data_IF_659413665220
#
_entry.id   IF_659413665220
#
_cell.length_a   1.000
_cell.length_b   1.000
_cell.length_c   1.000
_cell.angle_alpha   90.00
_cell.angle_beta   90.00
_cell.angle_gamma   90.00
#
_symmetry.space_group_name_H-M   'P 1'
#
loop_
_entity.id
_entity.type
_entity.pdbx_description
1 polymer ?
#
# COMPACT_ATOMS: atom_id res chain seq x y z
N UNK A 1 -25.26 -17.79 10.73
CA UNK A 1 -25.94 -16.94 11.17
C UNK A 1 -27.99 -16.40 11.05
N UNK A 2 -28.34 -16.39 12.14
CA UNK A 2 -29.56 -16.38 11.83
C UNK A 2 -29.78 -14.59 11.73
N UNK A 3 -29.55 -13.82 11.16
CA UNK A 3 -30.00 -12.12 11.00
C UNK A 3 -31.62 -11.96 11.44
N UNK A 4 -31.47 -11.95 12.78
CA UNK A 4 -33.05 -11.43 13.39
C UNK A 4 -32.84 -9.86 12.76
N UNK A 5 -33.73 -9.53 11.86
CA UNK A 5 -34.02 -7.86 11.69
C UNK A 5 -34.46 -7.33 13.29
N UNK A 6 -33.05 -6.54 13.84
CA UNK A 6 -33.10 -5.79 15.02
C UNK A 6 -33.76 -4.35 14.29
N UNK A 7 -34.47 -3.76 14.93
CA UNK A 7 -34.65 -2.51 14.86
C UNK A 7 -33.59 -1.80 15.39
N UNK A 8 -33.34 -0.54 14.52
CA UNK A 8 -32.60 0.61 15.01
C UNK A 8 -32.45 1.26 15.97
N UNK A 9 -31.32 1.40 16.93
CA UNK A 9 -31.64 2.01 17.91
C UNK A 9 -30.99 3.75 18.26
N UNK A 10 -31.36 4.28 18.77
CA UNK A 10 -30.69 5.78 18.86
C UNK A 10 -30.11 5.37 20.22
N UNK A 11 -28.69 5.71 20.03
CA UNK A 11 -27.35 5.81 21.06
C UNK A 11 -26.81 7.08 20.72
N UNK A 12 -26.59 7.55 22.51
CA UNK A 12 -25.86 8.82 22.35
C UNK A 12 -24.36 8.82 21.55
N UNK A 13 -24.05 9.74 21.00
CA UNK A 13 -22.74 10.09 20.58
C UNK A 13 -21.26 9.91 21.16
N UNK A 14 -21.31 9.86 22.38
CA UNK A 14 -20.61 10.21 23.47
C UNK A 14 -20.74 8.96 24.36
N UNK A 15 -21.15 7.60 24.14
CA UNK A 15 -20.96 6.71 23.91
C UNK A 15 -20.55 5.94 22.80
N UNK A 16 -20.55 6.24 21.81
CA UNK A 16 -19.70 5.31 20.72
C UNK A 16 -18.62 5.49 20.68
N UNK A 17 -17.74 4.48 20.47
CA UNK A 17 -16.28 4.55 20.57
C UNK A 17 -15.64 3.73 19.13
N UNK A 18 -15.22 4.37 18.37
CA UNK A 18 -14.16 3.84 16.88
C UNK A 18 -13.92 2.76 17.59
N UNK A 19 -13.22 1.83 16.58
CA UNK A 19 -13.11 0.71 16.87
C UNK A 19 -11.31 0.88 16.26
N UNK A 20 -10.84 0.34 17.73
CA UNK A 20 -10.08 0.69 18.18
C UNK A 20 -8.19 0.55 17.28
N UNK A 21 -8.22 -0.64 16.52
CA UNK A 21 -7.59 -1.11 15.25
C UNK A 21 -8.44 -0.61 14.11
N UNK A 22 -9.29 -0.06 13.90
CA UNK A 22 -9.88 0.25 11.89
C UNK A 22 -8.64 1.16 11.60
N UNK A 23 -8.15 -0.08 10.45
CA UNK A 23 -7.21 0.19 9.26
C UNK A 23 -7.71 1.28 8.24
N UNK A 24 -9.07 1.34 8.29
CA UNK A 24 -9.85 2.65 7.86
C UNK A 24 -9.63 4.24 7.89
N UNK A 25 -8.52 5.03 6.96
CA UNK A 25 -8.88 6.70 7.65
C UNK A 25 -9.72 7.31 7.34
N UNK A 26 -10.49 8.14 8.47
CA UNK A 26 -11.77 8.96 8.33
C UNK A 26 -10.91 10.14 8.11
N UNK A 27 -11.21 10.81 6.72
CA UNK A 27 -10.81 11.69 6.39
C UNK A 27 -11.69 13.04 6.09
N UNK A 28 -11.55 14.59 6.38
CA UNK A 28 -12.10 15.55 6.34
C UNK A 28 -11.73 15.94 4.78
N UNK A 29 -12.43 15.78 3.67
CA UNK A 29 -12.45 16.31 2.41
C UNK A 29 -14.17 16.67 2.31
N UNK A 30 -13.88 17.08 0.72
CA UNK A 30 -14.64 17.37 0.31
C UNK A 30 -16.59 16.40 0.33
N UNK A 31 -15.92 15.69 0.38
CA UNK A 31 -16.97 14.08 0.41
C UNK A 31 -17.61 13.87 1.79
N UNK A 32 -16.64 14.50 3.09
CA UNK A 32 -16.86 14.19 4.25
C UNK A 32 -17.83 15.88 4.50
N UNK A 33 -17.24 16.81 3.75
CA UNK A 33 -18.30 18.33 3.96
C UNK A 33 -19.87 18.07 3.38
N UNK A 34 -19.85 17.46 2.21
CA UNK A 34 -21.20 16.62 1.69
C UNK A 34 -21.86 15.66 2.54
N UNK A 35 -21.25 15.02 3.26
CA UNK A 35 -21.71 13.61 4.21
C UNK A 35 -22.52 14.96 5.44
N UNK A 36 -21.42 15.93 6.01
CA UNK A 36 -21.75 16.55 7.31
C UNK A 36 -23.55 17.24 6.81
N UNK A 37 -23.36 17.88 5.53
CA UNK A 37 -24.59 18.85 4.85
C UNK A 37 -25.35 18.00 4.91
N UNK A 38 -25.67 16.84 4.39
CA UNK A 38 -26.73 16.13 4.30
C UNK A 38 -27.10 15.34 5.61
N UNK A 39 -25.97 14.84 6.41
CA UNK A 39 -26.79 14.29 8.43
C UNK A 39 -27.59 15.80 8.13
N UNK A 40 -27.32 16.76 8.32
CA UNK A 40 -27.67 17.63 8.85
C UNK A 40 -29.12 18.30 8.38
N UNK A 41 -29.06 17.88 7.35
CA UNK A 41 -30.52 18.29 6.53
C UNK A 41 -31.62 17.09 6.85
N UNK A 42 -30.80 15.93 6.98
CA UNK A 42 -32.10 14.83 6.80
C UNK A 42 -31.73 13.87 7.79
N UNK A 43 -31.05 13.70 8.42
CA UNK A 43 -30.09 13.18 9.55
C UNK A 43 -29.56 11.78 8.77
N UNK A 44 -29.45 10.64 9.93
CA UNK A 44 -28.40 9.55 9.44
C UNK A 44 -29.89 8.67 8.41
N UNK A 45 -29.70 8.42 7.56
CA UNK A 45 -30.66 7.25 6.77
C UNK A 45 -30.28 6.24 7.16
N UNK A 46 -28.97 5.77 6.86
CA UNK A 46 -28.72 4.24 7.49
C UNK A 46 -27.78 4.01 8.52
N UNK A 47 -28.45 3.37 9.58
CA UNK A 47 -27.83 2.88 11.11
C UNK A 47 -26.57 3.02 10.88
N UNK A 48 -25.95 2.79 11.71
CA UNK A 48 -24.45 2.27 12.02
C UNK A 48 -24.21 0.80 12.15
N UNK A 49 -23.39 0.04 12.19
CA UNK A 49 -23.79 -1.17 13.26
C UNK A 49 -22.29 -0.71 14.48
N UNK A 50 -22.67 -1.46 15.23
CA UNK A 50 -22.07 -1.42 16.77
C UNK A 50 -22.11 -3.18 17.69
N UNK A 51 -20.78 -2.89 18.18
CA UNK A 51 -21.23 -4.10 19.54
C UNK A 51 -21.04 -3.67 20.60
N UNK A 52 -21.86 -3.85 22.06
CA UNK A 52 -21.70 -3.85 23.40
C UNK A 52 -20.14 -4.28 23.86
N UNK A 53 -19.11 -2.91 24.19
CA UNK A 53 -17.70 -3.44 24.89
C UNK A 53 -18.31 -3.81 26.22
N UNK A 54 -17.56 -4.79 26.87
CA UNK A 54 -17.70 -6.42 27.90
C UNK A 54 -17.47 -4.69 28.97
N UNK A 55 -18.48 -5.00 29.95
CA UNK A 55 -18.12 -4.32 31.22
C UNK A 55 -18.47 -2.63 31.13
N UNK A 56 -19.25 -2.63 30.09
CA UNK A 56 -19.42 -1.10 30.33
C UNK A 56 -20.30 -0.64 29.53
N UNK A 57 -20.90 0.15 29.19
CA UNK A 57 -22.64 0.81 29.10
C UNK A 57 -22.09 1.88 27.37
N UNK A 58 -20.51 1.30 26.75
CA UNK A 58 -20.27 1.76 25.86
C UNK A 58 -20.42 1.05 24.56
N UNK A 59 -20.82 1.49 23.19
CA UNK A 59 -20.55 0.70 22.36
C UNK A 59 -19.33 0.59 21.17
N UNK A 60 -18.59 0.15 20.97
CA UNK A 60 -17.94 0.07 19.79
C UNK A 60 -18.51 0.15 18.25
N UNK A 61 -17.96 0.95 17.40
CA UNK A 61 -18.01 1.07 16.17
C UNK A 61 -17.74 0.03 15.16
N UNK A 62 -18.60 -1.06 14.32
CA UNK A 62 -18.10 -1.76 13.75
C UNK A 62 -18.32 -1.36 11.91
N UNK A 63 -19.51 -0.49 11.72
CA UNK A 63 -19.30 -0.16 10.44
C UNK A 63 -20.23 0.90 10.28
N UNK A 64 -19.77 2.11 9.73
CA UNK A 64 -20.56 3.93 9.60
C UNK A 64 -19.38 4.76 10.32
N UNK A 65 -18.25 4.48 10.73
CA UNK A 65 -17.61 5.46 11.16
C UNK A 65 -17.22 6.57 10.87
N UNK A 66 -17.47 7.11 9.43
CA UNK A 66 -17.77 8.48 8.68
C UNK A 66 -19.19 9.04 8.62
N UNK A 67 -19.91 7.89 9.22
CA UNK A 67 -21.33 8.71 9.53
C UNK A 67 -21.22 9.31 11.12
N UNK A 68 -20.49 8.36 11.68
CA UNK A 68 -20.35 8.80 13.03
C UNK A 68 -19.82 10.09 13.33
N UNK A 69 -18.37 10.15 12.81
CA UNK A 69 -17.51 11.43 12.66
C UNK A 69 -18.51 12.53 12.09
N UNK A 70 -19.25 12.60 11.04
CA UNK A 70 -19.74 13.33 10.23
C UNK A 70 -21.39 13.85 11.26
N UNK A 71 -21.99 12.62 12.19
CA UNK A 71 -22.75 13.39 13.13
C UNK A 71 -22.28 14.12 14.05
N UNK A 72 -20.94 13.62 14.77
CA UNK A 72 -20.24 14.44 15.74
C UNK A 72 -20.04 15.98 14.96
N UNK A 73 -19.79 15.95 14.02
CA UNK A 73 -19.10 17.48 13.02
C UNK A 73 -20.52 18.16 13.00
N UNK A 74 -21.75 17.58 12.61
CA UNK A 74 -23.17 17.96 12.87
C UNK A 74 -23.92 18.57 14.11
N UNK A 75 -22.94 17.92 15.14
CA UNK A 75 -23.50 18.38 16.68
C UNK A 75 -24.68 17.87 16.54
N UNK A 76 -25.24 16.17 16.17
CA UNK A 76 -25.82 15.05 16.70
C UNK A 76 -25.86 15.21 17.86
N UNK A 77 -27.18 14.67 19.33
CA UNK A 77 -26.92 14.32 20.31
C UNK A 77 -26.26 12.90 20.13
N UNK A 78 -27.71 12.02 19.09
CA UNK A 78 -27.55 10.76 19.16
C UNK A 78 -27.57 10.30 17.69
N UNK A 79 -27.55 8.72 17.24
CA UNK A 79 -27.22 8.16 16.24
C UNK A 79 -28.22 7.24 16.02
N UNK A 80 -29.03 6.48 14.94
CA UNK A 80 -29.51 5.33 14.86
C UNK A 80 -27.92 4.16 14.61
N UNK A 81 -28.34 3.42 15.41
CA UNK A 81 -27.54 2.02 15.31
C UNK A 81 -27.90 0.56 15.67
N UNK A 82 -27.80 -0.24 14.96
CA UNK A 82 -27.55 -1.58 14.87
C UNK A 82 -27.19 -2.04 15.65
N UNK A 83 -27.58 -2.81 17.21
CA UNK A 83 -26.57 -3.77 17.99
C UNK A 83 -26.39 -4.77 17.35
N UNK A 84 -24.78 -5.53 17.82
CA UNK A 84 -24.77 -6.61 17.46
C UNK A 84 -24.12 -7.07 18.68
N UNK A 85 -24.46 -8.37 19.27
CA UNK A 85 -23.91 -9.29 20.71
C UNK A 85 -23.01 -10.04 19.77
N UNK A 86 -21.67 -9.67 19.75
CA UNK A 86 -20.70 -10.73 19.13
C UNK A 86 -19.50 -10.07 19.56
N UNK A 87 -18.46 -11.13 19.71
CA UNK A 87 -16.98 -10.97 19.97
C UNK A 87 -16.58 -9.78 19.04
N UNK A 88 -15.10 -9.56 19.98
CA UNK A 88 -14.11 -8.16 18.94
C UNK A 88 -13.72 -9.24 17.77
N UNK A 89 -13.54 -10.24 17.38
CA UNK A 89 -13.05 -10.58 16.73
C UNK A 89 -14.12 -10.98 15.77
N UNK A 90 -14.84 -11.48 15.92
CA UNK A 90 -16.08 -11.52 14.94
C UNK A 90 -16.49 -10.00 14.21
N UNK A 91 -16.18 -8.91 15.13
CA UNK A 91 -16.49 -7.62 14.88
C UNK A 91 -15.46 -7.08 13.78
N UNK A 92 -14.25 -7.34 14.11
CA UNK A 92 -12.92 -6.81 13.35
C UNK A 92 -13.07 -7.64 11.66
N UNK A 93 -13.82 -8.94 11.91
CA UNK A 93 -13.93 -9.65 10.10
C UNK A 93 -15.01 -8.68 9.97
N UNK A 94 -16.05 -8.10 10.43
CA UNK A 94 -17.29 -8.17 9.55
C UNK A 94 -16.59 -6.54 9.57
N UNK A 95 -15.78 -6.04 9.98
CA UNK A 95 -15.27 -4.71 9.66
C UNK A 95 -14.70 -4.84 8.39
N UNK A 96 -13.41 -5.90 8.48
CA UNK A 96 -13.04 -5.69 7.01
C UNK A 96 -13.57 -5.87 5.97
N UNK A 97 -14.70 -7.30 6.06
CA UNK A 97 -15.35 -7.44 4.97
C UNK A 97 -16.06 -6.64 4.33
N UNK A 98 -16.71 -6.04 5.08
CA UNK A 98 -17.72 -4.29 4.92
C UNK A 98 -16.82 -3.33 3.99
N UNK A 99 -15.78 -3.54 4.28
CA UNK A 99 -15.16 -2.67 3.81
C UNK A 99 -13.81 -2.88 1.96
N UNK A 100 -13.74 -4.28 2.27
CA UNK A 100 -13.29 -4.79 0.90
C UNK A 100 -13.00 -4.90 0.16
N UNK A 101 -14.67 -4.19 -0.79
CA UNK A 101 -15.07 -4.17 -2.09
C UNK A 101 -15.41 -2.63 -2.37
N UNK A 102 -14.09 -1.90 -1.56
CA UNK A 102 -14.19 0.01 -1.80
C UNK A 102 -13.51 0.23 -3.12
N UNK A 103 -13.76 0.32 -4.25
CA UNK A 103 -13.34 0.69 -5.04
C UNK A 103 -11.87 1.83 -4.86
N UNK A 104 -11.65 2.30 -3.79
CA UNK A 104 -10.05 3.00 -3.61
C UNK A 104 -9.69 2.74 -1.76
N UNK A 105 -9.02 1.65 -1.44
CA UNK A 105 -8.49 1.37 -0.45
C UNK A 105 -7.01 1.23 -0.46
N UNK A 106 -6.42 2.66 0.51
CA UNK A 106 -4.86 2.85 -0.04
C UNK A 106 -4.03 1.11 0.62
N UNK A 107 -2.82 1.68 0.02
CA UNK A 107 -2.05 -0.15 0.23
C UNK A 107 -1.51 -0.18 1.93
N UNK A 108 -1.72 0.82 2.71
CA UNK A 108 -0.98 0.68 4.22
C UNK A 108 -3.07 0.15 4.69
N UNK A 109 -4.15 0.84 4.67
CA UNK A 109 -5.59 0.46 4.75
C UNK A 109 -5.84 -1.12 4.58
N UNK A 110 -5.38 -1.48 3.16
CA UNK A 110 -5.32 -3.03 2.99
C UNK A 110 -4.21 -4.09 3.87
N UNK A 111 -3.27 -3.50 3.73
CA UNK A 111 -2.31 -4.34 4.95
C UNK A 111 -2.32 -4.42 6.33
N UNK A 112 -3.33 -3.25 7.08
CA UNK A 112 -3.31 -3.71 8.34
C UNK A 112 -4.81 -4.24 8.28
N UNK A 113 -6.06 -4.16 7.23
CA UNK A 113 -6.84 -5.37 6.83
C UNK A 113 -6.96 -6.17 7.14
N UNK A 114 -5.82 -6.66 6.17
CA UNK A 114 -5.60 -8.25 6.28
C UNK A 114 -5.06 -8.69 7.38
N UNK A 115 -4.49 -7.58 7.81
CA UNK A 115 -3.77 -8.37 9.83
C UNK A 115 -4.82 -8.57 10.51
N UNK A 116 -5.39 -7.99 10.75
CA UNK A 116 -6.25 -7.88 11.67
C UNK A 116 -7.35 -8.81 11.46
N UNK A 117 -7.44 -8.96 10.44
CA UNK A 117 -8.45 -9.99 9.75
C UNK A 117 -7.75 -11.72 10.00
N UNK A 118 -6.76 -11.45 9.64
CA UNK A 118 -5.67 -12.64 10.30
C UNK A 118 -5.94 -13.00 11.32
N UNK A 119 -5.56 -11.84 11.88
CA UNK A 119 -5.20 -12.07 13.91
C UNK A 119 -7.06 -12.38 14.44
N UNK A 120 -7.53 -12.12 14.09
CA UNK A 120 -9.28 -12.02 14.39
C UNK A 120 -9.57 -14.04 14.29
N UNK A 121 -9.37 -14.25 12.64
CA UNK A 121 -9.49 -15.43 12.63
C UNK A 121 -8.77 -16.56 12.73
N UNK A 122 -7.49 -16.45 13.85
CA UNK A 122 -6.16 -17.00 14.14
C UNK A 122 -6.75 -17.56 15.69
N UNK A 123 -7.18 -16.48 16.06
CA UNK A 123 -8.27 -16.42 17.07
C UNK A 123 -8.90 -17.86 17.68
N UNK A 124 -10.12 -17.96 16.40
CA UNK A 124 -10.89 -18.51 16.35
C UNK A 124 -10.78 -20.57 15.69
N UNK A 125 -9.18 -20.51 15.87
CA UNK A 125 -8.51 -21.99 15.83
C UNK A 125 -8.14 -22.96 17.03
N UNK A 126 -8.28 -24.11 16.63
CA UNK A 126 -7.59 -24.93 17.83
C UNK A 126 -6.05 -24.98 17.39
N UNK A 127 -5.64 -24.39 16.58
CA UNK A 127 -3.81 -24.55 16.73
C UNK A 127 -3.07 -23.32 16.06
N UNK A 128 -2.38 -22.86 16.57
CA UNK A 128 -1.76 -21.47 16.10
C UNK A 128 -1.41 -21.58 14.56
N UNK A 129 -1.05 -23.09 13.86
CA UNK A 129 -0.36 -22.72 12.56
C UNK A 129 -1.66 -23.25 11.53
N UNK A 130 -2.42 -24.52 11.93
CA UNK A 130 -3.33 -24.36 11.33
C UNK A 130 -4.50 -23.52 11.34
N UNK A 131 -4.82 -22.39 12.14
CA UNK A 131 -5.40 -21.41 12.46
C UNK A 131 -4.89 -20.01 11.06
N UNK A 132 -3.49 -19.84 11.28
CA UNK A 132 -2.74 -18.61 10.25
C UNK A 132 -3.68 -19.31 8.80
N UNK A 133 -2.99 -20.49 8.78
CA UNK A 133 -3.49 -21.13 7.11
C UNK A 133 -4.46 -21.03 6.69
N UNK A 134 -5.53 -21.56 7.61
CA UNK A 134 -6.50 -21.54 7.01
C UNK A 134 -7.22 -19.96 7.00
N UNK A 135 -7.04 -18.84 8.23
CA UNK A 135 -7.42 -17.82 7.73
C UNK A 135 -6.87 -16.73 6.76
N UNK A 136 -5.52 -17.37 6.16
CA UNK A 136 -4.98 -16.69 4.88
C UNK A 136 -5.57 -17.16 3.29
N UNK A 137 -6.20 -18.29 3.26
CA UNK A 137 -6.97 -19.17 2.33
C UNK A 137 -8.06 -18.04 2.35
N UNK A 138 -8.91 -18.59 3.74
CA UNK A 138 -10.39 -17.31 3.62
C UNK A 138 -10.75 -16.29 3.21
N UNK A 139 -9.16 -15.59 3.59
CA UNK A 139 -8.92 -13.91 3.40
C UNK A 139 -8.76 -13.90 1.21
N UNK A 140 -7.85 -15.19 1.40
CA UNK A 140 -7.57 -15.14 -0.38
C UNK A 140 -8.94 -15.46 -1.01
N UNK A 141 -9.83 -15.94 0.04
CA UNK A 141 -11.36 -16.05 -1.04
C UNK A 141 -12.27 -15.19 -1.02
N UNK A 142 -12.05 -14.62 0.05
CA UNK A 142 -13.35 -13.43 0.07
C UNK A 142 -12.63 -11.69 -0.56
N UNK A 143 -11.08 -11.92 -0.31
CA UNK A 143 -10.29 -10.65 -1.30
C UNK A 143 -10.58 -11.28 -3.21
N UNK A 144 -10.95 -12.40 -3.44
CA UNK A 144 -10.19 -12.51 -4.61
C UNK A 144 -9.13 -12.18 -5.52
N UNK A 145 -7.84 -12.62 -4.41
CA UNK A 145 -6.42 -12.56 -4.19
C UNK A 145 -5.74 -13.60 -3.80
N UNK A 146 -4.06 -13.63 -4.74
CA UNK A 146 -3.89 -14.62 -3.97
C UNK A 146 -3.07 -15.20 -2.77
N UNK A 147 -2.90 -16.21 -1.94
CA UNK A 147 -2.50 -15.87 -1.06
C UNK A 147 -1.15 -15.42 -0.68
N UNK A 148 -0.28 -15.33 -1.82
CA UNK A 148 0.91 -14.60 -1.47
C UNK A 148 0.88 -13.30 -2.23
N UNK A 149 -0.12 -12.65 -2.46
CA UNK A 149 -0.40 -11.24 -2.22
C UNK A 149 -1.21 -10.91 -0.99
N UNK A 150 -2.01 -11.39 -0.18
CA UNK A 150 -2.07 -11.68 1.27
C UNK A 150 -1.02 -11.60 1.89
N UNK A 151 -0.06 -12.08 1.69
CA UNK A 151 0.97 -12.16 2.87
C UNK A 151 1.91 -10.43 2.48
N UNK A 152 2.18 -10.54 1.13
CA UNK A 152 2.80 -9.26 0.77
C UNK A 152 2.09 -7.90 1.11
N UNK A 153 0.77 -7.78 1.02
CA UNK A 153 0.71 -6.49 1.63
C UNK A 153 0.81 -6.72 3.27
N UNK A 154 0.54 -7.85 4.02
CA UNK A 154 0.42 -7.97 5.40
C UNK A 154 1.65 -7.87 6.02
N UNK A 155 3.35 -7.96 5.05
CA UNK A 155 4.28 -7.89 4.95
C UNK A 155 4.21 -6.22 5.31
N UNK A 156 3.31 -5.11 4.70
CA UNK A 156 3.94 -3.79 4.82
C UNK A 156 3.37 -3.41 5.70
N UNK A 157 2.51 -3.89 6.80
CA UNK A 157 2.86 -3.41 8.38
C UNK A 157 3.81 -3.32 9.31
N UNK A 158 5.23 -3.51 8.63
CA UNK A 158 6.27 -3.43 9.06
C UNK A 158 7.45 -2.33 8.71
N UNK A 159 6.41 -1.90 7.68
CA UNK A 159 6.87 -0.13 7.26
C UNK A 159 6.71 0.79 8.51
N UNK A 160 7.41 1.46 8.46
CA UNK A 160 7.92 2.96 9.36
C UNK A 160 6.76 3.72 8.57
N UNK A 161 6.00 4.46 9.43
CA UNK A 161 4.66 5.38 8.91
C UNK A 161 4.71 5.98 8.06
N UNK A 162 6.24 6.44 8.12
CA UNK A 162 6.56 7.68 6.73
C UNK A 162 6.72 6.89 5.55
N UNK A 163 7.03 5.84 5.71
CA UNK A 163 7.49 4.94 3.91
C UNK A 163 6.14 4.25 3.79
N UNK A 164 5.13 4.07 4.42
CA UNK A 164 3.80 3.80 4.47
C UNK A 164 2.94 5.06 3.80
N UNK A 165 3.03 6.36 4.25
CA UNK A 165 2.43 7.50 3.84
C UNK A 165 3.42 7.69 2.41
N UNK A 166 4.51 7.49 2.13
CA UNK A 166 4.70 7.77 0.65
C UNK A 166 4.33 6.66 -0.20
N UNK A 167 3.76 5.70 0.17
CA UNK A 167 3.55 4.41 -0.70
C UNK A 167 1.76 4.47 -1.15
N UNK A 168 1.44 5.48 -0.06
CA UNK A 168 -0.43 5.48 -0.44
C UNK A 168 -0.16 7.04 -1.20
N UNK A 169 0.75 7.71 -1.12
CA UNK A 169 0.94 8.96 -2.10
C UNK A 169 1.23 8.09 -3.65
N UNK A 170 1.63 7.21 -4.03
CA UNK A 170 1.93 6.71 -5.07
C UNK A 170 3.50 6.79 -5.46
N UNK A 171 4.28 7.34 -4.46
CA UNK A 171 5.97 8.05 -4.79
C UNK A 171 6.61 6.75 -4.53
N UNK A 172 6.22 5.23 -3.71
CA UNK A 172 6.72 4.02 -3.54
C UNK A 172 6.18 2.99 -4.14
N UNK A 173 6.21 2.22 -4.91
CA UNK A 173 6.16 1.50 -5.49
C UNK A 173 5.46 -0.05 -4.59
N UNK A 174 4.25 -0.14 -5.09
CA UNK A 174 4.41 -1.44 -3.99
C UNK A 174 5.29 -2.68 -3.47
N UNK A 175 5.83 -3.18 -4.78
CA UNK A 175 7.25 -3.96 -5.05
C UNK A 175 8.19 -3.60 -4.27
N UNK A 176 8.63 -2.42 -3.99
CA UNK A 176 9.63 -2.05 -3.59
C UNK A 176 9.37 -1.49 -2.03
N UNK A 177 7.81 -1.24 -1.42
CA UNK A 177 7.75 -1.21 0.30
C UNK A 177 7.57 -2.51 0.59
N UNK A 178 7.26 -3.74 -0.11
CA UNK A 178 7.34 -5.21 0.05
C UNK A 178 9.27 -4.88 0.66
N UNK A 179 9.78 -4.63 -0.38
CA UNK A 179 11.34 -5.53 -0.59
C UNK A 179 11.74 -4.55 1.17
N UNK A 180 11.72 -3.07 1.14
CA UNK A 180 11.43 -2.51 2.21
C UNK A 180 11.30 -2.65 4.02
N UNK A 181 10.45 -3.61 4.05
CA UNK A 181 9.60 -4.28 4.74
C UNK A 181 10.71 -4.72 5.54
N UNK A 182 11.38 -5.86 4.93
CA UNK A 182 12.22 -6.68 5.64
C UNK A 182 13.74 -5.65 6.29
N UNK A 183 13.97 -4.66 6.14
CA UNK A 183 15.00 -3.92 6.70
C UNK A 183 14.39 -3.88 7.85
N UNK A 184 15.48 -3.49 8.83
CA UNK A 184 15.23 -2.76 10.48
C UNK A 184 14.64 -1.64 10.57
N UNK A 185 14.06 -1.12 11.80
CA UNK A 185 13.62 0.43 11.83
C UNK A 185 14.49 1.66 11.34
N UNK A 186 15.88 0.98 12.09
CA UNK A 186 16.84 2.14 11.81
C UNK A 186 17.46 1.81 10.14
N UNK A 187 17.41 1.13 9.61
CA UNK A 187 17.89 0.94 7.93
C UNK A 187 16.69 1.55 7.22
N UNK A 188 15.38 1.79 7.79
CA UNK A 188 14.36 2.34 7.21
C UNK A 188 14.34 3.63 7.31
N UNK A 189 14.69 4.28 8.18
CA UNK A 189 14.82 5.80 8.76
C UNK A 189 16.35 6.27 7.63
N UNK A 190 16.82 5.64 7.75
CA UNK A 190 18.50 5.74 6.60
C UNK A 190 17.90 5.85 5.38
N UNK A 191 17.29 5.03 4.88
CA UNK A 191 16.51 5.03 3.52
C UNK A 191 15.11 6.25 3.38
N UNK A 192 14.69 6.77 4.59
CA UNK A 192 13.69 7.58 4.07
C UNK A 192 14.52 9.04 3.99
N UNK A 193 15.25 9.53 5.10
CA UNK A 193 16.14 10.28 5.29
C UNK A 193 17.17 10.39 3.91
N UNK A 194 17.53 9.44 2.67
CA UNK A 194 17.65 9.43 1.46
C UNK A 194 16.75 10.02 0.60
N UNK A 195 15.92 9.12 0.59
CA UNK A 195 14.28 9.71 -0.39
C UNK A 195 13.98 11.79 0.26
N UNK A 196 14.10 12.05 0.82
CA UNK A 196 14.07 13.74 1.72
C UNK A 196 15.20 13.75 0.74
N UNK A 197 16.37 14.12 1.26
CA UNK A 197 17.25 14.61 0.82
C UNK A 197 17.67 14.75 -0.92
N UNK A 198 17.33 13.71 -1.50
CA UNK A 198 17.75 13.17 -2.91
C UNK A 198 16.66 13.70 -3.70
N UNK A 199 15.61 14.09 -3.15
CA UNK A 199 14.24 13.89 -3.54
C UNK A 199 13.78 12.90 -4.62
N UNK A 200 14.23 11.71 -4.29
CA UNK A 200 13.96 10.25 -5.23
C UNK A 200 13.80 9.21 -4.43
N UNK A 201 12.86 8.05 -4.67
CA UNK A 201 12.51 6.90 -3.72
C UNK A 201 13.65 5.96 -4.48
N UNK A 202 14.00 4.74 -3.85
CA UNK A 202 14.51 3.51 -4.33
C UNK A 202 13.43 2.72 -5.54
N UNK A 203 14.58 2.51 -6.44
CA UNK A 203 14.12 1.56 -7.43
C UNK A 203 13.71 -0.29 -7.00
N UNK A 204 13.08 -1.01 -7.52
CA UNK A 204 12.77 -2.35 -6.99
C UNK A 204 14.46 -3.06 -7.54
N UNK A 205 14.99 -2.49 -8.27
CA UNK A 205 16.58 -3.29 -7.75
C UNK A 205 17.45 -2.52 -6.76
N UNK A 206 17.54 -2.06 -6.24
CA UNK A 206 17.95 -1.15 -5.34
C UNK A 206 17.42 -1.31 -3.89
N UNK A 207 16.29 -1.96 -3.62
CA UNK A 207 15.34 -2.23 -2.91
C UNK A 207 15.94 -3.48 -2.47
N UNK A 208 16.02 -4.43 -3.34
CA UNK A 208 15.99 -6.04 -3.42
C UNK A 208 17.82 -6.12 -3.18
N UNK A 209 18.52 -5.61 -3.44
CA UNK A 209 20.07 -5.13 -2.81
C UNK A 209 20.02 -4.86 -1.49
N UNK A 210 19.82 -3.98 -0.72
CA UNK A 210 19.12 -3.75 0.26
C UNK A 210 18.10 -4.76 1.52
N UNK A 211 17.75 -5.03 0.97
CA UNK A 211 17.06 -6.58 1.61
C UNK A 211 17.94 -7.37 1.59
N UNK A 212 18.78 -7.86 0.32
CA UNK A 212 19.75 -9.30 0.57
C UNK A 212 21.21 -8.63 1.50
N UNK A 213 21.38 -7.72 1.14
CA UNK A 213 22.27 -7.05 2.27
C UNK A 213 22.16 -6.84 4.06
N UNK A 214 20.76 -6.66 4.15
CA UNK A 214 19.97 -6.74 5.54
C UNK A 214 20.17 -8.61 6.03
N UNK A 215 19.96 -9.19 5.09
CA UNK A 215 20.04 -11.01 5.68
C UNK A 215 21.23 -11.03 5.45
N UNK A 216 22.57 -10.73 4.55
CA UNK A 216 23.96 -11.15 4.61
C UNK A 216 24.44 -10.38 6.18
N UNK A 217 23.73 -9.30 6.50
CA UNK A 217 23.85 -8.64 7.82
C UNK A 217 25.36 -7.56 7.40
N UNK A 218 25.21 -7.20 6.31
CA UNK A 218 26.21 -5.99 5.18
C UNK A 218 25.77 -5.13 5.40
N UNK A 219 24.12 -4.36 5.80
CA UNK A 219 23.58 -3.44 5.31
C UNK A 219 23.67 -2.67 6.47
N UNK A 220 24.38 -1.31 6.18
CA UNK A 220 24.83 -0.08 6.99
C UNK A 220 24.47 0.79 6.24
N UNK A 221 24.50 2.19 6.66
CA UNK A 221 24.39 3.63 6.21
C UNK A 221 25.28 3.59 5.27
N UNK A 222 25.96 3.65 4.84
CA UNK A 222 26.96 4.36 3.65
C UNK A 222 26.90 3.47 2.64
N UNK A 223 26.30 1.83 2.93
CA UNK A 223 25.66 1.01 1.89
C UNK A 223 24.18 1.48 1.09
N UNK A 224 23.58 1.89 1.85
CA UNK A 224 21.86 2.91 2.35
C UNK A 224 22.24 3.85 1.02
N UNK A 225 23.21 4.93 0.97
CA UNK A 225 24.06 5.83 0.62
C UNK A 225 24.35 5.69 -0.78
N UNK A 226 25.34 4.57 -0.92
CA UNK A 226 25.81 4.58 -2.06
C UNK A 226 24.96 3.74 -3.30
N UNK A 227 24.24 3.18 -2.53
CA UNK A 227 22.87 2.34 -3.47
C UNK A 227 22.16 3.83 -4.12
N UNK A 228 21.50 4.27 -3.09
CA UNK A 228 20.82 5.75 -3.36
C UNK A 228 21.44 6.64 -4.25
N UNK A 229 22.58 6.92 -4.42
CA UNK A 229 23.37 7.49 -5.22
C UNK A 229 23.03 7.05 -6.42
N UNK A 230 23.09 5.98 -6.62
CA UNK A 230 23.38 5.05 -8.19
C UNK A 230 22.27 5.24 -9.16
N UNK A 231 22.72 5.78 -10.19
CA UNK A 231 21.65 6.53 -11.51
C UNK A 231 20.91 5.26 -11.64
N UNK A 232 20.28 5.60 -11.88
CA UNK A 232 18.47 4.61 -11.60
C UNK A 232 18.35 4.04 -13.58
N UNK A 233 18.04 2.74 -13.89
CA UNK A 233 18.25 1.88 -14.85
C UNK A 233 17.56 3.08 -15.73
N UNK A 234 16.30 3.33 -15.67
CA UNK A 234 15.23 3.95 -16.20
C UNK A 234 16.02 5.50 -16.26
N UNK A 235 16.84 6.24 -15.94
CA UNK A 235 17.78 7.33 -16.00
C UNK A 235 18.44 7.25 -17.00
N UNK A 236 19.20 6.19 -17.06
CA UNK A 236 20.04 5.69 -18.30
C UNK A 236 19.35 6.09 -19.97
N UNK A 237 19.66 7.34 -20.39
CA UNK A 237 19.48 7.60 -21.82
C UNK A 237 19.94 5.77 -22.49
N UNK A 238 18.52 5.73 -23.32
CA UNK A 238 18.36 4.20 -23.72
C UNK A 238 17.98 4.45 -25.23
N UNK A 239 19.15 4.07 -26.44
CA UNK A 239 18.67 4.61 -27.34
C UNK A 239 18.60 3.21 -28.52
N UNK A 240 17.04 2.56 -28.34
CA UNK A 240 16.54 1.86 -28.63
C UNK A 240 16.54 2.01 -30.61
N UNK A 241 17.23 0.97 -31.19
CA UNK A 241 17.04 0.93 -32.71
C UNK A 241 16.65 -0.15 -33.48
N UNK A 242 15.11 -0.32 -34.03
CA UNK A 242 14.55 -1.62 -33.93
C UNK A 242 15.43 -2.20 -35.10
N UNK A 243 15.29 -3.57 -35.36
CA UNK A 243 16.77 -4.64 -35.21
C UNK A 243 16.25 -4.88 -37.18
N UNK A 244 15.19 -4.33 -37.69
CA UNK A 244 15.23 -4.01 -39.30
C UNK A 244 15.26 -3.01 -39.63
N UNK A 245 16.15 -1.57 -38.82
CA UNK A 245 16.67 -0.60 -39.24
C UNK A 245 18.23 -0.89 -39.78
N UNK A 246 18.38 -2.03 -38.82
CA UNK A 246 20.35 -2.13 -38.97
C UNK A 246 20.01 -3.73 -39.89
N UNK A 247 19.28 -4.49 -40.34
CA UNK A 247 19.39 -5.35 -41.46
C UNK A 247 20.18 -5.33 -42.24
N UNK A 248 21.20 -5.95 -42.84
CA UNK A 248 21.97 -6.00 -43.92
C UNK A 248 23.31 -4.52 -43.56
N UNK A 249 22.91 -4.14 -42.53
CA UNK A 249 23.94 -2.99 -42.54
C UNK A 249 25.61 -3.70 -40.85
N UNK A 250 24.90 -4.17 -40.57
CA UNK A 250 25.73 -5.29 -39.58
C UNK A 250 26.02 -6.73 -39.74
N UNK A 251 26.97 -7.23 -40.15
CA UNK A 251 27.45 -8.76 -40.16
C UNK A 251 26.58 -9.52 -39.33
N UNK A 252 26.20 -10.45 -39.72
CA UNK A 252 25.08 -11.22 -39.21
C UNK A 252 25.90 -12.13 -38.22
N UNK A 253 27.12 -12.88 -38.52
CA UNK A 253 28.13 -13.16 -37.69
C UNK A 253 28.46 -13.18 -36.54
N UNK A 254 28.25 -11.79 -35.70
CA UNK A 254 27.96 -10.70 -34.81
C UNK A 254 27.62 -10.85 -33.89
N UNK A 255 28.39 -11.62 -32.40
CA UNK A 255 28.07 -11.31 -31.09
C UNK A 255 27.12 -10.13 -30.75
N UNK A 256 26.35 -10.09 -29.71
CA UNK A 256 25.29 -8.80 -29.48
C UNK A 256 26.70 -7.92 -28.92
N UNK A 257 27.36 -8.09 -28.32
CA UNK A 257 28.38 -7.18 -27.90
C UNK A 257 29.14 -6.40 -29.27
N UNK A 258 29.52 -7.39 -30.10
CA UNK A 258 30.35 -7.07 -31.46
C UNK A 258 29.48 -5.52 -32.17
N UNK A 259 27.86 -6.26 -32.28
CA UNK A 259 27.17 -5.15 -33.15
C UNK A 259 26.69 -3.92 -32.18
N UNK A 260 27.09 -3.58 -31.01
CA UNK A 260 27.12 -2.63 -30.23
C UNK A 260 28.05 -1.89 -30.18
N UNK A 261 29.47 -2.37 -30.07
CA UNK A 261 31.14 -1.75 -30.65
C UNK A 261 30.94 -1.69 -32.12
N UNK A 262 30.31 -2.45 -33.25
CA UNK A 262 30.07 -1.23 -34.62
C UNK A 262 29.20 -0.72 -34.83
N UNK A 263 28.21 -0.41 -33.78
CA UNK A 263 27.25 0.56 -33.79
C UNK A 263 28.08 1.84 -33.70
N UNK A 264 28.53 1.87 -32.08
CA UNK A 264 29.43 2.90 -31.55
C UNK A 264 30.23 3.32 -32.33
N UNK A 265 31.41 2.47 -33.11
CA UNK A 265 32.81 2.77 -34.54
C UNK A 265 31.84 3.46 -35.50
N UNK A 266 30.90 3.41 -35.72
CA UNK A 266 30.08 3.94 -37.33
C UNK A 266 29.18 5.11 -36.88
N UNK A 267 29.65 4.95 -35.70
CA UNK A 267 28.55 6.67 -35.03
C UNK A 267 29.75 7.93 -35.17
N UNK A 268 30.68 7.34 -34.53
CA UNK A 268 32.46 8.24 -34.13
C UNK A 268 32.63 8.24 -35.53
N UNK A 269 32.69 7.48 -36.09
CA UNK A 269 33.03 7.76 -38.03
C UNK A 269 32.53 8.77 -38.51
N UNK A 270 30.97 8.57 -38.64
CA UNK A 270 29.72 9.77 -38.89
C UNK A 270 30.31 10.96 -38.02
N UNK A 271 30.71 11.08 -37.50
CA UNK A 271 30.81 12.36 -36.52
C UNK A 271 32.20 12.97 -36.90
N UNK A 272 33.42 12.59 -37.32
CA UNK A 272 34.52 12.42 -38.06
C UNK A 272 33.92 13.05 -39.19
N UNK A 273 33.03 12.38 -39.94
CA UNK A 273 32.96 12.71 -41.66
C UNK A 273 32.20 14.31 -41.46
N UNK A 274 31.35 14.53 -40.74
CA UNK A 274 30.39 15.71 -40.34
C UNK A 274 31.38 17.13 -40.19
N UNK A 275 32.34 16.51 -39.34
CA UNK A 275 33.15 17.49 -38.96
C UNK A 275 33.94 17.86 -39.83
N UNK A 276 34.60 17.40 -40.94
CA UNK A 276 35.65 17.11 -42.04
C UNK A 276 34.34 18.11 -42.93
N UNK A 277 33.79 17.89 -43.11
CA UNK A 277 32.33 18.45 -43.90
C UNK A 277 32.81 20.26 -44.13
N UNK A 278 32.22 20.33 -42.22
CA UNK A 278 32.44 21.45 -42.23
C UNK A 278 33.36 22.40 -42.45
N UNK A 279 34.37 21.73 -42.35
CA UNK A 279 35.72 22.81 -42.69
C UNK A 279 36.30 22.61 -43.75
N UNK A 280 35.53 21.93 -44.65
CA UNK A 280 35.65 22.15 -46.28
C UNK A 280 34.85 22.68 -46.89
N UNK A 281 34.12 23.04 -46.19
CA UNK A 281 32.68 23.87 -46.98
C UNK A 281 32.99 25.70 -46.37
N UNK A 282 34.09 25.74 -45.88
CA UNK A 282 34.67 27.21 -45.83
C UNK A 282 35.41 27.76 -46.90
#
# INVERSE_FOLDING_TARGET
MKITMKKPVNIPVGKLKPFDENPYKVQDNDEMNSLITSIQDIGITEPILVRPIENTDEYEVISGHRRLHAAEKAGLTTVPALIYAISRDEAAVMLVDSNLHREHILPSEKAFAYKLKMEALSHQGTSRQLGEKWSVTQISEDANESERQIHRYIRLTYLIPQLLDLMDENKIAFSVGVELSYLDDQSQFDVLEQCEQNDCTPSYSQAVRMHKAMNDGTLDKDFIIEIMSEEKANQRETYRIPAERLRGKIPSSYTAQQREDYIVKAVEYYQKYLLRQRETGR
#
